data_IF_656068843426
#
_entry.id   IF_656068843426
#
_cell.length_a   1.000
_cell.length_b   1.000
_cell.length_c   1.000
_cell.angle_alpha   90.00
_cell.angle_beta   90.00
_cell.angle_gamma   90.00
#
_symmetry.space_group_name_H-M   'P 1'
#
loop_
_entity.id
_entity.type
_entity.pdbx_description
1 polymer ?
#
# COMPACT_ATOMS: atom_id res chain seq x y z
N UNK A 1 10.61 -2.18 -29.07
CA UNK A 1 9.79 -2.53 -27.73
C UNK A 1 10.21 -1.74 -26.70
N UNK A 2 9.41 -1.66 -25.76
CA UNK A 2 9.62 -1.18 -24.49
C UNK A 2 10.78 -2.35 -24.02
N UNK A 3 11.29 -1.90 -23.57
CA UNK A 3 12.57 -2.71 -22.91
C UNK A 3 11.85 -3.18 -21.69
N UNK A 4 11.15 -2.74 -20.86
CA UNK A 4 10.23 -3.56 -19.59
C UNK A 4 9.41 -4.46 -20.42
N UNK A 5 8.75 -4.26 -21.40
CA UNK A 5 7.87 -5.45 -22.35
C UNK A 5 9.43 -6.64 -22.27
N UNK A 6 9.94 -6.35 -23.08
CA UNK A 6 10.83 -7.49 -23.76
C UNK A 6 11.77 -8.16 -22.35
N UNK A 7 11.84 -8.00 -20.99
CA UNK A 7 12.67 -8.09 -20.03
C UNK A 7 11.34 -9.32 -19.48
N UNK A 8 10.05 -8.54 -19.22
CA UNK A 8 9.14 -9.47 -19.09
C UNK A 8 8.47 -10.63 -19.44
N UNK A 9 8.97 -10.75 -20.87
CA UNK A 9 8.37 -11.65 -22.13
C UNK A 9 9.25 -12.45 -21.88
N UNK A 10 10.86 -12.28 -21.77
CA UNK A 10 11.53 -13.43 -22.13
C UNK A 10 12.41 -13.70 -20.84
N UNK A 11 12.58 -13.19 -20.00
CA UNK A 11 13.17 -13.53 -18.40
C UNK A 11 12.24 -14.17 -17.33
N UNK A 12 10.19 -13.70 -17.42
CA UNK A 12 9.68 -14.01 -16.43
C UNK A 12 8.43 -14.78 -16.85
N UNK A 13 8.14 -15.62 -16.38
CA UNK A 13 6.30 -16.20 -16.17
C UNK A 13 5.69 -15.02 -15.67
N UNK A 14 4.80 -14.79 -16.52
CA UNK A 14 3.87 -13.41 -16.12
C UNK A 14 2.34 -14.34 -15.94
N UNK A 15 1.72 -14.37 -14.67
CA UNK A 15 0.39 -14.07 -14.15
C UNK A 15 -0.11 -13.54 -13.39
N UNK A 16 -1.22 -13.40 -13.05
CA UNK A 16 -2.21 -12.38 -12.66
C UNK A 16 -3.39 -13.23 -11.39
N UNK A 17 -3.80 -12.50 -9.99
CA UNK A 17 -4.58 -13.19 -9.67
C UNK A 17 -5.96 -11.81 -9.07
N UNK A 18 -6.96 -12.65 -9.09
CA UNK A 18 -7.63 -11.52 -8.76
C UNK A 18 -7.97 -11.11 -6.79
N UNK A 19 -7.87 -10.30 -6.51
CA UNK A 19 -7.77 -9.73 -5.58
C UNK A 19 -8.50 -9.28 -5.22
N UNK A 20 -10.00 -9.19 -5.35
CA UNK A 20 -11.29 -8.85 -5.35
C UNK A 20 -11.82 -9.47 -4.21
N UNK A 21 -12.41 -8.90 -2.84
CA UNK A 21 -12.56 -9.19 -1.20
C UNK A 21 -11.35 -9.35 -0.58
N UNK A 22 -10.26 -9.40 -0.99
CA UNK A 22 -8.76 -8.65 -0.19
C UNK A 22 -9.39 -7.53 0.98
N UNK A 23 -8.47 -7.61 1.62
CA UNK A 23 -8.72 -7.02 3.00
C UNK A 23 -7.77 -5.65 2.05
N UNK A 24 -6.71 -6.04 1.79
CA UNK A 24 -5.95 -4.80 0.88
C UNK A 24 -6.31 -4.17 -0.05
N UNK A 25 -7.58 -4.87 -0.79
CA UNK A 25 -7.92 -4.52 -2.18
C UNK A 25 -8.65 -2.56 -2.15
N UNK A 26 -8.28 -1.73 -3.02
CA UNK A 26 -8.65 -0.71 -2.47
C UNK A 26 -10.00 -0.67 -3.30
N UNK A 27 -10.64 0.79 -3.59
CA UNK A 27 -11.55 0.88 -5.00
C UNK A 27 -11.08 1.97 -5.67
N UNK A 28 -11.61 2.12 -7.05
CA UNK A 28 -11.27 2.84 -7.58
C UNK A 28 -12.11 3.33 -8.99
N UNK A 29 -12.35 4.06 -9.70
CA UNK A 29 -13.16 3.85 -10.50
C UNK A 29 -12.38 3.09 -11.52
N UNK A 30 -13.50 2.51 -12.55
CA UNK A 30 -13.16 1.47 -13.69
C UNK A 30 -12.78 2.15 -15.03
N UNK A 31 -11.51 1.50 -15.31
CA UNK A 31 -10.84 1.67 -16.16
C UNK A 31 -11.47 0.57 -17.53
N UNK A 32 -11.36 1.24 -19.14
CA UNK A 32 -11.62 0.00 -19.90
C UNK A 32 -10.40 -0.15 -20.30
N UNK A 33 -10.30 -1.58 -20.81
CA UNK A 33 -8.38 -2.00 -21.29
C UNK A 33 -8.19 -0.89 -22.37
N UNK A 34 -8.77 -0.25 -23.07
CA UNK A 34 -8.40 0.51 -24.43
C UNK A 34 -8.26 1.58 -23.82
N UNK A 35 -8.00 2.15 -22.51
CA UNK A 35 -8.15 3.54 -22.10
C UNK A 35 -6.91 3.61 -21.79
N UNK A 36 -5.75 4.80 -21.88
CA UNK A 36 -4.04 5.01 -21.46
C UNK A 36 -4.38 5.40 -20.14
N UNK A 37 -3.40 4.62 -19.10
CA UNK A 37 -3.17 4.78 -17.92
C UNK A 37 -2.45 6.46 -17.88
N UNK A 38 -3.78 6.80 -17.18
CA UNK A 38 -3.00 8.31 -16.65
C UNK A 38 -1.90 8.66 -16.31
N UNK A 39 -0.98 9.51 -16.54
CA UNK A 39 0.39 10.01 -16.14
C UNK A 39 0.46 9.64 -14.66
N UNK A 40 0.80 9.12 -14.01
CA UNK A 40 0.74 9.23 -12.12
C UNK A 40 1.99 8.63 -11.68
N UNK A 41 2.08 8.46 -10.23
CA UNK A 41 3.38 8.71 -9.48
C UNK A 41 3.57 7.08 -9.44
N UNK A 42 4.92 6.59 -9.27
CA UNK A 42 4.90 5.69 -8.41
C UNK A 42 4.29 4.62 -7.08
N UNK A 43 3.55 3.93 -6.82
CA UNK A 43 2.96 3.46 -5.95
C UNK A 43 1.42 4.80 -5.66
N UNK A 44 1.07 5.10 -7.42
CA UNK A 44 -0.08 5.57 -7.37
C UNK A 44 -1.22 4.16 -6.80
N UNK A 45 -2.53 4.38 -5.83
CA UNK A 45 -3.42 2.83 -5.34
C UNK A 45 -2.53 2.20 -4.50
N UNK A 46 -2.05 2.73 -3.59
CA UNK A 46 -1.15 1.75 -2.76
C UNK A 46 -1.58 0.51 -2.09
N UNK A 47 -3.33 0.37 -2.01
CA UNK A 47 -3.59 -0.73 -1.35
C UNK A 47 -3.45 -2.17 -2.36
N UNK A 48 -3.76 -1.99 -3.56
CA UNK A 48 -3.44 -2.27 -4.76
C UNK A 48 -2.31 -2.95 -4.88
N UNK A 49 -1.57 -4.17 -4.21
CA UNK A 49 -0.09 -4.71 -4.87
C UNK A 49 -0.67 -5.01 -5.88
N UNK A 50 0.05 -4.54 -7.31
CA UNK A 50 0.22 -4.80 -8.46
C UNK A 50 0.92 -6.24 -9.19
N UNK A 51 2.55 -5.91 -8.46
CA UNK A 51 3.79 -6.75 -8.80
C UNK A 51 3.62 -7.14 -7.73
N UNK A 52 3.92 -8.80 -7.86
CA UNK A 52 5.00 -9.92 -6.89
C UNK A 52 6.24 -9.91 -7.79
N UNK A 53 7.66 -9.97 -7.65
CA UNK A 53 8.56 -10.86 -7.98
C UNK A 53 8.88 -12.01 -7.22
N UNK A 54 8.56 -13.35 -7.39
CA UNK A 54 8.69 -14.32 -6.73
C UNK A 54 9.95 -15.77 -7.31
N UNK A 55 10.03 -16.22 -6.81
CA UNK A 55 11.42 -17.19 -6.92
C UNK A 55 10.48 -18.42 -7.41
N UNK A 56 11.33 -19.29 -8.11
CA UNK A 56 10.16 -20.98 -8.94
C UNK A 56 9.71 -21.53 -7.44
N UNK A 57 10.21 -21.40 -5.93
CA UNK A 57 9.97 -22.06 -4.45
C UNK A 57 8.77 -21.03 -3.93
N UNK A 58 8.54 -20.18 -4.23
CA UNK A 58 7.49 -19.07 -3.73
C UNK A 58 7.94 -17.92 -2.71
N UNK A 59 8.87 -17.92 -3.03
CA UNK A 59 9.97 -16.70 -1.95
C UNK A 59 9.60 -15.22 -2.78
N UNK A 60 8.78 -14.35 -2.05
CA UNK A 60 9.14 -13.10 -2.33
C UNK A 60 10.26 -13.08 -2.70
N UNK A 61 10.99 -12.36 -3.65
CA UNK A 61 12.02 -11.55 -4.61
C UNK A 61 12.05 -10.01 -3.53
N UNK A 62 10.90 -9.55 -4.33
CA UNK A 62 10.40 -7.79 -4.89
C UNK A 62 8.95 -7.62 -4.25
N UNK A 63 8.48 -6.57 -4.20
CA UNK A 63 7.00 -6.43 -3.79
C UNK A 63 6.32 -5.02 -4.33
N UNK A 64 5.32 -4.90 -5.14
CA UNK A 64 5.64 -3.23 -5.23
C UNK A 64 4.25 -2.93 -5.81
N UNK A 65 3.84 -1.80 -4.77
CA UNK A 65 2.46 -1.47 -4.82
C UNK A 65 2.19 -0.57 -5.98
N UNK A 66 0.73 -0.37 -6.51
CA UNK A 66 0.04 0.65 -7.20
C UNK A 66 1.03 0.38 -8.64
N UNK A 67 1.11 1.71 -9.87
CA UNK A 67 1.43 1.94 -10.74
C UNK A 67 2.99 2.22 -10.43
N UNK A 68 3.64 1.75 -11.57
CA UNK A 68 5.29 2.22 -11.82
C UNK A 68 5.02 2.40 -12.98
N UNK A 69 6.28 3.59 -13.03
CA UNK A 69 6.32 4.06 -14.74
C UNK A 69 7.54 2.78 -15.47
N UNK A 70 7.32 2.69 -16.42
CA UNK A 70 8.02 1.00 -17.18
C UNK A 70 9.49 1.52 -16.85
N UNK A 71 10.22 2.24 -16.79
CA UNK A 71 11.63 2.55 -16.86
C UNK A 71 12.01 2.23 -15.55
N UNK A 72 11.29 2.86 -14.34
CA UNK A 72 11.49 2.49 -12.90
C UNK A 72 11.22 1.12 -12.68
N UNK A 73 10.04 0.68 -13.55
CA UNK A 73 9.78 -0.58 -13.23
C UNK A 73 10.82 -1.74 -13.66
N UNK A 74 11.63 -1.08 -14.93
CA UNK A 74 12.89 -2.35 -15.63
C UNK A 74 13.67 -2.28 -14.45
N UNK A 75 14.84 -0.45 -13.94
CA UNK A 75 15.05 -1.60 -12.56
C UNK A 75 15.05 -1.89 -11.34
N UNK A 76 13.63 -1.87 -10.79
CA UNK A 76 13.25 -3.07 -10.09
C UNK A 76 13.14 -4.16 -10.26
N UNK A 77 12.90 -4.73 -11.62
CA UNK A 77 13.09 -5.78 -12.01
C UNK A 77 14.64 -6.23 -12.38
N UNK A 78 15.40 -5.60 -12.23
CA UNK A 78 16.82 -6.33 -12.63
C UNK A 78 17.23 -6.06 -10.78
N UNK A 79 17.14 -5.12 -10.27
CA UNK A 79 17.18 -5.13 -8.25
C UNK A 79 16.32 -6.55 -7.83
N UNK A 80 15.49 -7.52 -8.60
CA UNK A 80 14.96 -8.40 -8.51
C UNK A 80 15.69 -9.93 -8.65
N UNK A 81 16.28 -9.35 -9.87
CA UNK A 81 17.29 -10.65 -10.52
C UNK A 81 17.99 -10.84 -9.88
N UNK A 82 19.07 -9.61 -9.09
CA UNK A 82 20.36 -9.49 -8.37
C UNK A 82 20.09 -10.25 -6.59
N UNK A 83 18.64 -9.81 -6.25
CA UNK A 83 18.04 -10.50 -4.94
C UNK A 83 17.81 -11.73 -4.98
N UNK A 84 17.37 -12.70 -6.03
CA UNK A 84 17.31 -13.82 -6.60
C UNK A 84 18.45 -14.65 -6.85
N UNK A 85 19.87 -13.80 -7.36
CA UNK A 85 21.19 -14.83 -7.21
C UNK A 85 22.00 -14.39 -5.49
N UNK A 86 21.40 -13.80 -4.75
CA UNK A 86 21.38 -14.13 -3.05
C UNK A 86 20.80 -15.52 -2.88
N UNK A 87 19.64 -15.60 -3.17
CA UNK A 87 18.54 -16.56 -2.82
C UNK A 87 19.02 -18.19 -3.34
N UNK A 88 19.75 -17.93 -4.54
CA UNK A 88 19.60 -19.13 -5.06
C UNK A 88 21.60 -19.32 -5.08
N UNK A 89 22.08 -18.67 -4.37
CA UNK A 89 23.75 -19.04 -3.96
C UNK A 89 23.91 -20.18 -2.90
N UNK A 90 24.17 -21.72 -3.21
CA UNK A 90 24.21 -22.70 -2.04
C UNK A 90 25.08 -22.23 -1.30
N UNK A 91 26.71 -21.22 -1.00
CA UNK A 91 27.75 -20.70 -0.45
C UNK A 91 27.14 -20.11 0.42
N UNK A 92 26.17 -19.42 0.38
CA UNK A 92 25.23 -18.54 1.69
C UNK A 92 24.16 -18.95 2.75
N UNK A 93 24.60 -19.02 3.78
CA UNK A 93 23.85 -19.72 4.79
C UNK A 93 22.44 -18.82 5.21
N UNK A 94 20.62 -19.67 5.42
CA UNK A 94 19.89 -18.42 5.48
C UNK A 94 19.47 -17.08 6.01
N UNK A 95 20.86 -17.20 7.04
CA UNK A 95 20.93 -16.20 7.83
C UNK A 95 21.88 -15.12 6.86
N UNK A 96 23.04 -15.17 6.39
CA UNK A 96 23.48 -14.19 5.29
C UNK A 96 22.81 -13.78 4.13
N UNK A 97 22.07 -14.50 3.55
CA UNK A 97 21.34 -14.54 2.76
C UNK A 97 19.96 -13.48 2.94
N UNK A 98 19.48 -13.36 4.32
CA UNK A 98 18.76 -12.32 4.77
C UNK A 98 19.05 -11.48 5.60
N UNK A 99 20.71 -11.27 5.82
CA UNK A 99 21.35 -9.93 6.02
C UNK A 99 21.39 -9.33 4.75
N UNK A 100 22.02 -10.30 3.76
CA UNK A 100 22.33 -9.28 2.39
C UNK A 100 21.42 -9.17 2.00
N UNK A 101 19.90 -9.48 1.80
CA UNK A 101 18.44 -9.14 1.62
C UNK A 101 18.41 -7.76 1.91
N UNK A 102 18.34 -7.62 3.12
CA UNK A 102 17.89 -6.08 4.12
C UNK A 102 19.24 -5.01 3.43
N UNK A 103 20.45 -5.68 3.52
CA UNK A 103 21.36 -4.96 3.00
C UNK A 103 21.16 -3.98 1.80
N UNK A 104 20.92 -4.95 0.49
CA UNK A 104 21.12 -4.73 -0.71
C UNK A 104 19.29 -3.83 -0.70
N UNK A 105 18.44 -4.20 -0.08
CA UNK A 105 17.56 -3.22 -0.35
C UNK A 105 17.73 -1.89 0.00
N UNK A 106 18.68 -1.52 1.22
CA UNK A 106 18.50 -0.55 1.79
C UNK A 106 20.11 0.24 0.86
N UNK A 107 20.73 -0.27 0.31
CA UNK A 107 21.59 0.25 -0.82
C UNK A 107 20.84 0.54 -1.77
N UNK A 108 19.85 0.34 -2.42
CA UNK A 108 19.54 0.34 -3.74
C UNK A 108 18.48 1.70 -3.55
N UNK A 109 18.41 2.13 -2.56
CA UNK A 109 17.62 3.19 -2.33
C UNK A 109 18.74 4.34 -2.26
N UNK A 110 19.87 4.18 -2.52
CA UNK A 110 20.74 4.98 -2.64
C UNK A 110 21.06 5.55 -3.92
N UNK A 111 21.17 4.48 -4.98
CA UNK A 111 21.09 4.01 -6.21
C UNK A 111 19.51 4.91 -7.03
N UNK A 112 18.84 5.58 -6.37
CA UNK A 112 17.02 6.50 -7.00
C UNK A 112 17.90 7.60 -7.43
N UNK A 113 17.57 7.73 -8.30
CA UNK A 113 17.93 8.90 -8.65
C UNK A 113 16.91 10.39 -8.72
N UNK A 114 17.47 11.68 -8.61
CA UNK A 114 16.14 12.42 -7.88
C UNK A 114 14.81 12.66 -8.88
N UNK A 115 15.15 11.88 -10.03
CA UNK A 115 13.40 11.53 -10.74
C UNK A 115 12.65 10.64 -10.88
N UNK A 116 13.41 9.45 -9.95
CA UNK A 116 12.96 8.17 -9.47
C UNK A 116 11.95 8.77 -8.58
N UNK A 117 12.86 9.50 -7.47
CA UNK A 117 12.29 9.96 -6.20
C UNK A 117 11.04 11.27 -6.40
N UNK A 118 11.28 11.84 -7.38
CA UNK A 118 9.82 12.66 -7.54
C UNK A 118 9.27 12.07 -8.46
N UNK A 119 8.86 10.64 -9.32
CA UNK A 119 7.72 9.99 -9.49
C UNK A 119 7.32 8.93 -8.55
N UNK A 120 8.00 9.13 -7.86
CA UNK A 120 7.41 8.47 -6.19
C UNK A 120 7.28 8.98 -5.20
N UNK A 121 7.04 10.87 -5.26
CA UNK A 121 6.18 11.63 -4.54
C UNK A 121 4.92 10.65 -3.93
N UNK A 122 4.44 10.10 -2.69
CA UNK A 122 3.33 10.19 -2.59
C UNK A 122 1.92 11.68 -2.93
N UNK A 123 0.72 11.10 -3.34
CA UNK A 123 0.06 11.78 -4.15
C UNK A 123 -0.53 12.66 -3.32
N UNK A 124 -1.18 14.07 -2.95
CA UNK A 124 -1.34 14.77 -2.33
C UNK A 124 -2.27 14.60 -1.35
N UNK A 125 -3.41 14.26 -1.73
CA UNK A 125 -4.62 13.48 -1.02
C UNK A 125 -4.24 12.40 -0.04
N UNK A 126 -3.57 11.69 -0.67
CA UNK A 126 -2.86 10.22 0.35
C UNK A 126 -2.02 10.86 1.53
N UNK A 127 -1.14 11.93 1.09
CA UNK A 127 0.05 12.09 1.97
C UNK A 127 -1.21 12.94 3.16
N UNK A 128 -2.13 13.79 2.67
CA UNK A 128 -3.09 14.48 3.55
C UNK A 128 -4.20 13.20 4.46
N UNK A 129 -4.58 12.27 3.99
CA UNK A 129 -4.87 10.88 4.60
C UNK A 129 -4.33 10.59 5.37
N UNK A 130 -3.03 10.44 4.94
CA UNK A 130 -1.75 10.01 5.87
C UNK A 130 -1.32 10.75 7.05
N UNK A 131 -0.94 11.62 6.66
CA UNK A 131 -1.19 12.83 7.85
C UNK A 131 -1.78 13.22 9.38
N UNK A 132 -3.38 12.76 8.56
CA UNK A 132 -4.41 13.13 9.57
C UNK A 132 -4.76 12.01 10.16
N UNK A 133 -4.61 10.48 9.47
CA UNK A 133 -4.86 9.49 10.14
C UNK A 133 -4.00 8.20 10.63
N UNK A 134 -2.63 8.66 10.36
CA UNK A 134 -2.14 7.90 10.83
C UNK A 134 -0.59 8.81 10.55
N UNK A 135 -0.28 9.89 11.97
CA UNK A 135 0.79 10.80 11.60
C UNK A 135 2.06 10.31 12.07
N UNK A 136 1.99 8.84 12.32
CA UNK A 136 3.12 7.89 13.17
C UNK A 136 3.49 7.00 11.76
N UNK A 137 3.22 7.29 10.50
CA UNK A 137 3.19 6.66 9.37
C UNK A 137 4.83 6.58 9.13
N UNK A 138 5.57 5.39 8.68
CA UNK A 138 6.88 5.19 8.05
C UNK A 138 7.03 6.33 7.10
N UNK A 139 6.34 7.01 6.35
CA UNK A 139 6.23 7.51 5.27
C UNK A 139 6.61 9.02 6.34
N UNK A 140 6.59 9.54 7.16
CA UNK A 140 6.87 10.55 7.89
C UNK A 140 8.38 10.13 8.64
N UNK A 141 9.77 10.90 8.63
CA UNK A 141 11.25 11.01 9.09
C UNK A 141 10.60 11.58 10.52
N UNK A 142 9.48 12.11 10.82
CA UNK A 142 9.38 12.76 12.06
C UNK A 142 7.84 13.22 12.52
N UNK A 143 7.29 12.44 13.20
CA UNK A 143 5.86 12.17 13.83
C UNK A 143 5.41 13.90 13.98
N UNK A 144 6.33 14.23 14.62
CA UNK A 144 6.04 15.80 15.85
C UNK A 144 6.29 16.87 14.65
N UNK A 145 6.51 16.54 13.40
CA UNK A 145 6.44 17.69 12.20
C UNK A 145 4.80 17.80 11.72
N UNK A 146 4.05 16.52 11.87
CA UNK A 146 2.61 16.34 11.42
C UNK A 146 1.86 17.40 11.79
N UNK A 147 0.89 17.86 11.21
CA UNK A 147 -0.71 18.25 11.64
C UNK A 147 -1.42 17.59 11.40
N UNK A 148 -1.56 16.49 12.06
CA UNK A 148 -3.17 15.48 12.43
C UNK A 148 -4.28 15.96 12.37
N UNK A 149 -4.22 17.61 12.46
CA UNK A 149 -6.02 18.59 11.87
C UNK A 149 -5.91 19.07 11.29
N UNK A 150 -4.70 19.44 10.28
CA UNK A 150 -4.91 19.92 9.20
C UNK A 150 -4.61 18.80 8.26
N UNK A 151 -4.22 17.54 8.21
CA UNK A 151 -3.62 17.11 7.51
C UNK A 151 -2.19 17.15 6.87
N UNK A 152 -1.71 18.62 7.72
CA UNK A 152 -0.22 18.91 6.67
C UNK A 152 0.96 18.66 7.24
N UNK A 153 2.05 18.20 6.71
CA UNK A 153 3.51 17.99 6.88
C UNK A 153 4.57 18.92 5.94
N UNK A 154 5.61 19.32 6.52
CA UNK A 154 6.75 19.98 5.72
C UNK A 154 6.80 19.01 4.65
N UNK A 155 7.22 19.76 3.37
CA UNK A 155 7.97 18.59 2.34
C UNK A 155 9.24 17.95 2.47
N UNK A 156 9.72 18.06 3.35
CA UNK A 156 11.42 17.44 3.57
C UNK A 156 11.05 16.33 4.45
N UNK A 157 9.41 16.69 5.42
CA UNK A 157 9.77 15.24 6.31
C UNK A 157 8.90 14.03 5.96
N UNK A 158 8.96 13.84 4.96
CA UNK A 158 8.11 12.74 4.04
C UNK A 158 9.22 11.99 3.17
N UNK A 159 9.20 11.08 3.40
CA UNK A 159 9.84 9.74 2.20
C UNK A 159 9.33 9.92 1.23
N UNK A 160 9.42 9.37 -0.25
CA UNK A 160 8.93 8.59 -1.24
C UNK A 160 8.79 7.45 -1.12
N UNK A 161 7.93 6.92 -1.68
CA UNK A 161 7.15 5.55 -1.71
C UNK A 161 7.91 4.59 -1.96
N UNK A 162 9.40 4.41 -2.87
CA UNK A 162 10.20 3.57 -3.54
C UNK A 162 11.48 3.22 -1.63
N UNK A 163 11.56 4.66 -1.39
CA UNK A 163 12.32 4.51 -0.30
C UNK A 163 10.93 4.21 0.90
N UNK A 164 10.22 3.81 0.99
CA UNK A 164 9.27 3.14 2.51
C UNK A 164 9.31 1.69 1.48
N UNK A 165 8.66 1.64 0.79
CA UNK A 165 9.18 0.17 -0.10
C UNK A 165 9.70 -0.69 -0.19
N UNK A 166 11.26 -0.39 -0.11
CA UNK A 166 12.40 -0.71 0.06
C UNK A 166 12.76 -1.07 1.84
N UNK A 167 12.82 -0.31 2.29
CA UNK A 167 12.43 -0.14 4.15
C UNK A 167 11.59 -1.42 4.21
N UNK A 168 10.37 -1.51 3.76
CA UNK A 168 9.28 -2.64 4.03
C UNK A 168 9.86 -3.49 3.60
N UNK A 169 10.19 -4.06 2.29
CA UNK A 169 10.85 -5.31 2.16
C UNK A 169 12.04 -5.54 2.88
N UNK A 170 13.12 -4.65 3.32
CA UNK A 170 14.40 -4.65 3.86
C UNK A 170 13.90 -5.68 5.33
N UNK A 171 12.58 -5.18 5.59
CA UNK A 171 12.23 -5.89 6.68
C UNK A 171 11.32 -7.48 7.56
N UNK A 172 11.56 -7.86 5.58
CA UNK A 172 10.75 -9.09 4.93
C UNK A 172 11.49 -10.07 3.99
N UNK A 173 13.06 -10.12 4.84
CA UNK A 173 14.10 -11.10 3.72
C UNK A 173 13.47 -12.50 3.38
N UNK A 174 13.39 -12.95 2.13
CA UNK A 174 12.65 -14.00 1.68
C UNK A 174 11.56 -14.59 2.50
N UNK A 175 10.55 -13.84 2.28
CA UNK A 175 9.24 -14.93 3.35
C UNK A 175 8.47 -15.29 1.66
N UNK A 176 8.05 -16.62 2.18
CA UNK A 176 7.45 -17.55 0.92
C UNK A 176 5.92 -16.35 1.12
N UNK A 177 5.52 -16.51 -0.22
CA UNK A 177 4.19 -15.51 -0.68
C UNK A 177 3.06 -15.85 0.00
N UNK A 178 2.65 -16.92 0.37
CA UNK A 178 1.57 -17.38 1.19
C UNK A 178 1.07 -16.92 3.03
N UNK A 179 2.98 -16.46 3.37
CA UNK A 179 3.21 -16.05 4.59
C UNK A 179 3.48 -14.11 4.73
N UNK A 180 3.39 -13.80 3.41
CA UNK A 180 3.97 -12.15 3.05
C UNK A 180 2.35 -11.43 3.30
N UNK A 181 2.45 -10.23 4.61
CA UNK A 181 1.54 -9.78 5.18
C UNK A 181 1.08 -8.16 4.28
N UNK A 182 0.55 -8.69 2.83
CA UNK A 182 0.19 -7.66 1.97
C UNK A 182 -0.46 -6.24 2.44
N UNK A 183 -1.61 -6.52 3.50
CA UNK A 183 -1.82 -5.62 4.24
C UNK A 183 -0.86 -4.41 4.93
N UNK A 184 -0.39 -4.94 5.46
CA UNK A 184 0.77 -4.58 6.06
C UNK A 184 1.92 -3.46 5.07
N UNK A 185 2.23 -4.13 4.43
CA UNK A 185 3.18 -4.01 3.00
C UNK A 185 2.72 -2.84 2.30
N UNK A 186 1.55 -2.59 1.89
CA UNK A 186 0.81 -1.74 1.14
C UNK A 186 -0.04 -0.99 1.57
N UNK A 187 -0.55 -0.99 3.51
CA UNK A 187 -0.91 -0.18 3.86
C UNK A 187 -0.45 1.39 4.14
N UNK A 188 -0.40 2.24 3.21
CA UNK A 188 -0.80 3.56 3.01
C UNK A 188 -2.07 4.82 2.24
N UNK A 189 -2.33 5.47 2.55
CA UNK A 189 -3.17 6.65 1.83
C UNK A 189 -4.89 6.08 1.78
N UNK A 190 -5.29 6.46 1.17
CA UNK A 190 -7.02 6.39 0.74
C UNK A 190 -6.99 4.80 0.07
N UNK A 191 -7.95 4.25 0.61
CA UNK A 191 -8.75 3.39 0.59
C UNK A 191 -9.70 3.35 -0.64
N UNK A 192 -10.06 4.41 -0.81
CA UNK A 192 -11.39 4.72 -1.68
C UNK A 192 -10.77 6.08 -2.73
N UNK A 193 -10.48 5.77 -4.24
CA UNK A 193 -10.59 7.05 -4.89
C UNK A 193 -12.01 7.35 -5.77
N UNK A 194 -12.05 8.34 -5.71
CA UNK A 194 -13.22 8.76 -6.53
C UNK A 194 -12.88 10.03 -7.64
N UNK A 195 -11.99 9.50 -8.78
CA UNK A 195 -11.21 10.00 -9.57
C UNK A 195 -12.34 10.45 -10.90
N UNK A 196 -13.47 10.09 -10.49
CA UNK A 196 -15.03 10.38 -11.81
C UNK A 196 -14.21 10.40 -13.38
N UNK A 197 -13.47 9.70 -13.18
CA UNK A 197 -12.36 9.98 -14.93
C UNK A 197 -13.12 10.05 -15.94
N UNK A 198 -14.38 8.93 -16.26
CA UNK A 198 -14.98 8.45 -17.26
C UNK A 198 -16.35 9.71 -17.23
N UNK A 199 -16.19 10.98 -16.50
CA UNK A 199 -17.13 12.29 -16.50
C UNK A 199 -16.27 13.18 -16.50
N UNK A 200 -14.44 12.77 -16.89
CA UNK A 200 -13.86 14.09 -16.98
C UNK A 200 -13.96 14.77 -18.31
N UNK A 201 -14.14 15.61 -18.71
CA UNK A 201 -13.82 16.32 -20.22
C UNK A 201 -12.36 16.02 -20.36
N UNK A 202 -11.61 16.24 -21.67
CA UNK A 202 -10.49 16.51 -22.25
C UNK A 202 -9.50 17.46 -21.59
N UNK A 203 -10.21 18.76 -20.97
CA UNK A 203 -9.88 19.88 -20.20
C UNK A 203 -10.32 19.46 -18.96
N UNK A 204 -9.91 18.02 -17.79
CA UNK A 204 -9.94 17.28 -16.50
C UNK A 204 -11.46 18.31 -16.12
N UNK A 205 -12.54 19.03 -16.72
CA UNK A 205 -13.74 19.40 -15.56
C UNK A 205 -14.42 18.03 -15.56
N UNK A 206 -15.39 18.41 -14.86
CA UNK A 206 -16.55 17.77 -15.21
C UNK A 206 -17.69 17.64 -16.07
N UNK A 207 -18.19 16.86 -16.74
CA UNK A 207 -19.65 17.48 -17.75
C UNK A 207 -20.37 17.70 -17.59
N UNK A 208 -21.17 18.50 -18.11
CA UNK A 208 -21.98 19.24 -17.22
C UNK A 208 -23.01 17.76 -17.07
N UNK A 209 -24.39 17.76 -16.22
CA UNK A 209 -25.08 16.88 -15.74
C UNK A 209 -24.40 15.16 -15.49
N UNK A 210 -23.26 15.37 -15.49
CA UNK A 210 -22.40 14.04 -14.62
C UNK A 210 -23.01 13.86 -13.51
N UNK A 211 -23.94 12.71 -13.34
CA UNK A 211 -24.39 12.09 -12.00
C UNK A 211 -22.71 11.12 -11.54
N UNK A 212 -22.05 11.85 -10.72
CA UNK A 212 -21.09 11.20 -10.05
C UNK A 212 -21.25 10.14 -9.17
N UNK A 213 -22.25 9.75 -8.50
CA UNK A 213 -22.86 9.11 -7.90
C UNK A 213 -22.67 7.90 -8.46
N UNK A 214 -22.77 7.86 -9.78
CA UNK A 214 -22.95 6.44 -11.15
C UNK A 214 -22.18 5.87 -11.17
N UNK A 215 -20.96 6.52 -11.10
CA UNK A 215 -19.79 5.91 -11.37
C UNK A 215 -19.15 4.94 -11.41
N UNK A 216 -19.23 3.70 -12.72
CA UNK A 216 -18.86 2.74 -12.45
C UNK A 216 -17.22 2.64 -11.40
N UNK A 217 -17.54 1.49 -10.51
CA UNK A 217 -16.05 1.58 -9.54
C UNK A 217 -15.47 -0.13 -9.79
N UNK A 218 -14.33 -0.19 -9.11
CA UNK A 218 -13.99 -1.79 -9.24
C UNK A 218 -12.80 -2.15 -7.94
N UNK A 219 -13.05 -3.07 -7.60
CA UNK A 219 -12.67 -3.29 -6.42
C UNK A 219 -13.47 -3.67 -5.02
N UNK A 220 -12.93 -3.16 -4.19
CA UNK A 220 -13.67 -3.46 -2.89
C UNK A 220 -14.57 -2.48 -2.64
N UNK A 221 -15.58 -2.07 -3.72
CA UNK A 221 -16.73 -1.29 -3.49
C UNK A 221 -17.64 -1.01 -2.13
N UNK A 222 -17.45 -0.08 -1.68
CA UNK A 222 -18.49 -0.32 -0.31
C UNK A 222 -19.72 -0.11 -0.76
N UNK A 223 -20.43 -0.30 -1.77
CA UNK A 223 -21.65 -0.58 -2.22
C UNK A 223 -22.27 -2.03 -2.76
N UNK A 224 -20.85 -2.64 -3.57
CA UNK A 224 -21.01 -3.94 -3.49
C UNK A 224 -21.26 -5.15 -2.21
N UNK A 225 -19.73 -4.56 -1.76
CA UNK A 225 -19.40 -5.22 -0.24
C UNK A 225 -19.74 -4.14 0.85
N UNK A 226 -20.40 -4.33 1.60
CA UNK A 226 -20.18 -3.16 2.99
C UNK A 226 -19.07 -4.10 3.73
N UNK A 227 -17.66 -3.09 3.71
CA UNK A 227 -16.77 -3.37 4.34
C UNK A 227 -17.47 -3.29 5.87
N UNK A 228 -16.75 -3.87 6.67
CA UNK A 228 -17.35 -3.97 8.10
C UNK A 228 -16.61 -3.41 8.48
N UNK A 229 -16.46 -2.18 8.77
CA UNK A 229 -15.48 -1.24 9.63
C UNK A 229 -16.04 -1.56 11.11
N UNK A 230 -15.45 -2.27 11.85
CA UNK A 230 -15.09 -2.55 13.00
C UNK A 230 -14.82 -1.69 13.89
N UNK A 231 -15.20 -0.29 13.90
CA UNK A 231 -15.70 0.83 14.67
C UNK A 231 -17.39 0.61 15.26
N UNK A 232 -17.29 -0.49 16.10
CA UNK A 232 -18.41 -0.30 16.76
C UNK A 232 -18.05 0.36 18.14
N UNK A 233 -18.82 1.56 17.52
CA UNK A 233 -19.35 3.08 18.69
C UNK A 233 -20.55 1.93 19.09
N UNK A 234 -20.43 1.36 19.94
CA UNK A 234 -21.55 0.61 21.17
C UNK A 234 -20.78 0.98 22.17
N UNK A 235 -20.44 1.64 22.98
CA UNK A 235 -19.91 1.99 24.03
C UNK A 235 -20.48 3.18 24.86
N UNK A 236 -21.28 3.98 25.25
CA UNK A 236 -22.27 5.23 26.23
C UNK A 236 -23.09 5.35 25.71
N UNK A 237 -24.40 4.17 26.17
CA UNK A 237 -25.85 4.42 26.68
C UNK A 237 -26.18 2.96 27.36
N UNK A 238 -24.71 1.86 27.29
CA UNK A 238 -25.61 0.19 28.22
C UNK A 238 -24.43 0.62 29.39
N UNK A 239 -23.96 1.73 30.08
CA UNK A 239 -23.00 1.72 31.30
C UNK A 239 -23.85 1.98 32.48
N UNK A 240 -24.82 2.88 32.13
CA UNK A 240 -25.76 3.29 33.03
C UNK A 240 -26.43 2.46 33.85
N UNK A 241 -27.13 1.20 33.38
CA UNK A 241 -28.08 0.16 33.85
C UNK A 241 -27.26 -1.36 34.47
N UNK A 242 -26.08 -1.20 35.00
CA UNK A 242 -25.62 -2.40 35.05
C UNK A 242 -24.71 -2.03 37.04
N UNK A 243 -24.57 -0.52 37.02
CA UNK A 243 -24.37 0.05 38.38
C UNK A 243 -24.96 0.01 39.18
N UNK A 244 -26.18 0.22 39.24
CA UNK A 244 -26.98 0.33 39.76
C UNK A 244 -27.67 -0.72 40.27
N UNK A 245 -27.33 -2.36 39.42
CA UNK A 245 -27.98 -3.04 40.55
C UNK A 245 -26.81 -3.90 41.26
N UNK A 246 -25.63 -3.69 41.07
CA UNK A 246 -24.47 -4.32 41.85
C UNK A 246 -24.20 -3.80 43.45
N UNK A 247 -25.09 -2.14 43.75
CA UNK A 247 -25.30 -1.64 44.91
C UNK A 247 -26.38 -2.49 45.60
N UNK A 248 -27.16 -2.86 45.43
CA UNK A 248 -28.62 -3.67 46.71
C UNK A 248 -28.20 -5.01 47.19
N UNK A 249 -27.06 -5.68 47.00
CA UNK A 249 -26.89 -7.25 47.03
C UNK A 249 -25.32 -7.59 47.84
N UNK A 250 -24.48 -6.35 48.28
CA UNK A 250 -23.61 -6.35 48.94
C UNK A 250 -22.82 -5.56 50.22
N UNK A 251 -24.25 -6.09 50.90
CA UNK A 251 -23.58 -5.52 52.32
C UNK A 251 -24.15 -6.84 53.12
N UNK A 252 -23.44 -7.71 53.36
CA UNK A 252 -23.77 -9.25 54.82
C UNK A 252 -22.63 -10.22 54.85
N UNK A 253 -21.87 -9.95 55.66
CA UNK A 253 -21.05 -11.45 55.41
C UNK A 253 -19.79 -10.86 54.87
N UNK A 254 -18.46 -11.17 55.53
CA UNK A 254 -17.84 -11.35 56.38
C UNK A 254 -16.71 -10.78 57.30
N UNK A 255 -16.59 -10.58 58.47
CA UNK A 255 -15.11 -11.07 59.38
C UNK A 255 -15.68 -10.90 60.48
N UNK A 256 -14.70 -11.47 61.57
CA UNK A 256 -14.92 -12.35 62.41
C UNK A 256 -15.59 -11.14 63.60
#
# INVERSE_FOLDING_TARGET
MDPVFSKLKDNYVCGYSDISNKKYAGSSGAHRPEQNAVHTTNGAGPHNVQIFVIAPDGVVLHCLPGYWKPEDLGHELDFAESINEIWQNPNLTVTEKRQMFSEMNMAHIKEHDQSLAKRSRMQGFDLAYEAKHNPRSDFFYNPAKVDSTTGQTPKDNVKSVDVVMHERMARRPFVPYQHFDVEVFSSYGKLQYDKHEQFRLADGSIGPGANLNDAPMIGNTPRAHPIKTGIKKTGGQILQTTISQAMRYGIRAIMP
#
